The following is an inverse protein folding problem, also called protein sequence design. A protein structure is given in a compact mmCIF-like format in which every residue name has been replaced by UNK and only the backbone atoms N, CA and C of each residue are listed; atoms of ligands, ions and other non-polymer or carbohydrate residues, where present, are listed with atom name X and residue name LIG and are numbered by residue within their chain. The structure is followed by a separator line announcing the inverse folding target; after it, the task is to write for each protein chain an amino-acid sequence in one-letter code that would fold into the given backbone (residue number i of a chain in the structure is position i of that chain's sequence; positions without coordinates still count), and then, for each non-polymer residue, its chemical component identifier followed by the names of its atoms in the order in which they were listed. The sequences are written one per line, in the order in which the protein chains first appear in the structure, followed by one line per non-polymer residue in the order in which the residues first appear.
data_IF_749895536353
#
_entry.id   IF_749895536353
#
_cell.length_a   1.000
_cell.length_b   1.000
_cell.length_c   1.000
_cell.angle_alpha   90.00
_cell.angle_beta   90.00
_cell.angle_gamma   90.00
#
_symmetry.space_group_name_H-M   'P 1'
#
loop_
_entity.id
_entity.type
_entity.pdbx_description
1 polymer ?
#
# COMPACT_ATOMS: atom_id res chain seq x y z
N UNK A 1 -1.69 -24.42 -10.56
CA UNK A 1 -0.22 -23.86 -11.06
C UNK A 1 -0.07 -24.86 -12.69
N UNK A 2 0.62 -23.91 -13.40
CA UNK A 2 0.79 -24.88 -14.98
C UNK A 2 1.77 -25.87 -15.24
N UNK A 3 1.52 -26.78 -14.85
CA UNK A 3 2.97 -27.80 -14.91
C UNK A 3 3.66 -28.05 -16.44
N UNK A 4 3.01 -27.66 -17.35
CA UNK A 4 3.55 -28.15 -18.79
C UNK A 4 4.29 -26.64 -19.10
N UNK A 5 3.83 -25.40 -18.66
CA UNK A 5 4.40 -24.20 -18.94
C UNK A 5 5.64 -23.69 -17.64
N UNK A 6 5.50 -24.04 -16.66
CA UNK A 6 6.28 -24.01 -15.77
C UNK A 6 6.19 -22.46 -14.57
N UNK A 7 4.83 -21.69 -14.80
CA UNK A 7 4.50 -20.76 -14.20
C UNK A 7 3.15 -21.26 -13.27
N UNK A 8 3.43 -20.22 -12.17
CA UNK A 8 1.79 -20.10 -11.20
C UNK A 8 1.22 -18.85 -11.09
N UNK A 9 -0.05 -18.51 -10.41
CA UNK A 9 -0.37 -17.07 -10.22
C UNK A 9 -1.15 -17.19 -9.21
N UNK A 10 -1.39 -16.18 -8.15
CA UNK A 10 -2.13 -16.08 -6.94
C UNK A 10 -3.53 -15.83 -7.52
N UNK A 11 -4.81 -16.55 -7.17
CA UNK A 11 -5.79 -16.19 -7.75
C UNK A 11 -6.58 -15.44 -6.87
N UNK A 12 -6.14 -15.40 -5.66
CA UNK A 12 -6.64 -15.06 -3.99
C UNK A 12 -5.74 -14.08 -3.62
N UNK A 13 -5.75 -14.92 -1.91
CA UNK A 13 -4.47 -14.08 -1.45
C UNK A 13 -3.08 -14.42 -1.65
N UNK A 14 -2.23 -13.04 -1.58
CA UNK A 14 -1.38 -12.96 -2.07
C UNK A 14 0.07 -12.58 -1.51
N UNK A 15 -0.46 -11.62 0.00
CA UNK A 15 0.71 -11.31 0.80
C UNK A 15 0.19 -11.40 2.12
N UNK A 16 0.96 -11.91 2.81
CA UNK A 16 1.16 -12.26 4.37
C UNK A 16 2.14 -10.84 5.28
N UNK A 17 1.22 -9.83 5.68
CA UNK A 17 1.92 -9.18 6.73
C UNK A 17 2.85 -10.12 7.63
N UNK A 18 3.76 -8.89 7.49
CA UNK A 18 4.97 -9.72 9.07
C UNK A 18 4.32 -9.46 10.73
N UNK A 19 3.07 -8.48 10.92
CA UNK A 19 2.72 -8.89 11.71
C UNK A 19 1.49 -9.88 12.01
N UNK A 20 0.97 -10.48 11.07
CA UNK A 20 0.30 -12.11 11.09
C UNK A 20 0.84 -13.17 11.66
N UNK A 21 1.29 -12.66 13.22
CA UNK A 21 1.98 -14.10 13.91
C UNK A 21 1.23 -15.29 13.60
N UNK A 22 0.18 -15.49 13.89
CA UNK A 22 -0.63 -17.06 13.71
C UNK A 22 -0.28 -17.50 12.42
N UNK A 23 -0.50 -16.62 11.60
CA UNK A 23 0.14 -17.24 9.88
C UNK A 23 1.40 -17.69 9.73
N UNK A 24 2.01 -16.83 10.21
CA UNK A 24 3.35 -17.26 10.11
C UNK A 24 3.92 -18.23 10.89
N UNK A 25 3.28 -18.83 11.83
CA UNK A 25 3.92 -19.64 12.91
C UNK A 25 3.49 -20.67 11.78
N UNK A 26 2.12 -21.15 11.24
CA UNK A 26 2.05 -22.13 10.71
C UNK A 26 3.22 -22.46 9.29
N UNK A 27 3.50 -21.38 8.58
CA UNK A 27 4.42 -21.52 7.90
C UNK A 27 5.69 -21.92 8.34
N UNK A 28 6.11 -21.15 9.71
CA UNK A 28 7.60 -21.96 10.09
C UNK A 28 7.09 -23.63 10.62
N UNK A 29 6.37 -23.37 11.26
CA UNK A 29 5.74 -25.12 11.43
C UNK A 29 5.78 -26.10 10.31
N UNK A 30 5.65 -25.80 9.05
CA UNK A 30 5.50 -26.57 8.24
C UNK A 30 6.45 -26.49 7.11
N UNK A 31 7.51 -25.47 7.72
CA UNK A 31 8.72 -25.71 6.91
C UNK A 31 8.71 -24.67 5.52
N UNK A 32 7.65 -23.88 5.35
CA UNK A 32 7.53 -23.70 4.15
C UNK A 32 8.34 -21.91 3.82
N UNK A 33 8.56 -21.79 2.68
CA UNK A 33 9.80 -20.22 2.18
C UNK A 33 8.62 -19.01 2.19
N UNK A 34 9.17 -17.86 2.90
CA UNK A 34 8.73 -16.76 1.82
C UNK A 34 9.70 -15.79 1.51
N UNK A 35 8.68 -15.17 0.31
CA UNK A 35 9.59 -13.84 -0.20
C UNK A 35 9.01 -12.70 -0.25
N UNK A 36 9.94 -11.61 -0.21
CA UNK A 36 9.31 -10.53 0.18
C UNK A 36 8.54 -9.92 -1.13
N UNK A 37 7.39 -9.35 -0.78
CA UNK A 37 6.48 -9.10 -1.21
C UNK A 37 6.35 -7.49 -1.82
N UNK A 38 7.34 -6.93 -2.93
CA UNK A 38 6.90 -5.65 -2.99
C UNK A 38 5.62 -4.51 -2.81
N UNK A 39 5.32 -3.29 -2.08
CA UNK A 39 4.47 -3.15 -1.87
C UNK A 39 4.25 -1.69 -3.01
N UNK A 40 5.74 -0.99 -2.64
CA UNK A 40 5.70 0.25 -3.43
C UNK A 40 6.77 0.27 -4.28
N UNK A 41 6.99 0.99 -5.57
CA UNK A 41 7.98 1.36 -6.46
C UNK A 41 8.11 2.52 -6.88
N UNK A 42 9.26 3.31 -6.68
CA UNK A 42 9.44 4.53 -7.18
C UNK A 42 9.01 4.86 -8.84
N UNK A 43 9.14 3.26 -9.87
CA UNK A 43 9.52 3.32 -11.22
C UNK A 43 8.24 3.13 -11.91
N UNK A 44 6.87 2.66 -10.80
CA UNK A 44 5.57 2.60 -11.44
C UNK A 44 4.78 3.84 -11.31
N UNK A 45 4.11 3.70 -12.27
CA UNK A 45 2.80 4.58 -12.99
C UNK A 45 1.29 4.73 -11.67
N UNK A 46 1.34 6.07 -11.85
CA UNK A 46 -0.11 6.76 -11.20
C UNK A 46 -0.81 6.80 -13.08
N UNK A 47 -2.27 6.90 -13.18
CA UNK A 47 -2.33 6.80 -14.52
C UNK A 47 -4.28 7.35 -14.11
N UNK A 48 -4.20 8.49 -13.81
CA UNK A 48 -5.33 9.80 -13.05
C UNK A 48 -6.12 10.35 -14.20
N UNK A 49 -7.15 10.31 -14.54
CA UNK A 49 -7.79 11.32 -15.68
C UNK A 49 -6.80 11.20 -16.62
N UNK A 50 -6.48 10.68 -17.50
CA UNK A 50 -5.64 10.51 -18.79
C UNK A 50 -3.83 10.78 -18.32
N UNK A 51 -4.02 11.54 -17.15
CA UNK A 51 -2.62 11.80 -16.36
C UNK A 51 -1.36 10.91 -16.06
N UNK A 52 -0.56 10.35 -16.53
CA UNK A 52 0.05 9.25 -16.47
C UNK A 52 1.46 9.85 -15.92
N UNK A 53 1.77 9.74 -14.54
CA UNK A 53 2.99 10.20 -13.80
C UNK A 53 3.34 9.07 -13.20
N UNK A 54 5.10 9.17 -13.14
CA UNK A 54 5.66 8.11 -12.18
C UNK A 54 5.70 8.28 -11.04
N UNK A 55 5.84 7.17 -9.84
CA UNK A 55 5.46 6.99 -8.75
C UNK A 55 6.19 8.20 -7.98
N UNK A 56 7.58 8.15 -8.07
CA UNK A 56 8.77 9.44 -7.38
C UNK A 56 8.05 10.40 -7.82
N UNK A 57 7.76 10.92 -8.92
CA UNK A 57 7.38 12.41 -8.81
C UNK A 57 5.48 12.70 -8.09
N UNK A 58 5.02 12.01 -8.54
CA UNK A 58 4.19 11.74 -7.32
C UNK A 58 4.42 12.01 -6.23
N UNK A 59 5.22 11.59 -5.64
CA UNK A 59 5.81 11.32 -4.29
C UNK A 59 6.20 12.44 -3.89
N UNK A 60 7.03 13.06 -4.36
CA UNK A 60 7.78 14.20 -4.68
C UNK A 60 6.89 15.67 -4.60
N UNK A 61 5.62 15.57 -5.09
CA UNK A 61 4.62 16.64 -5.76
C UNK A 61 3.71 16.19 -5.46
N UNK A 62 2.81 15.71 -5.10
CA UNK A 62 1.56 15.33 -5.35
C UNK A 62 0.47 15.59 -5.91
N UNK A 63 0.46 17.57 -5.76
CA UNK A 63 -0.15 18.09 -7.11
C UNK A 63 -0.05 18.06 -8.58
N UNK A 64 1.13 17.48 -8.85
CA UNK A 64 1.16 16.87 -10.19
C UNK A 64 -0.51 15.93 -10.91
N UNK A 65 -1.08 15.31 -10.02
CA UNK A 65 -2.26 14.82 -10.27
C UNK A 65 -3.34 15.85 -10.50
N UNK A 66 -3.56 17.05 -10.48
CA UNK A 66 -4.59 17.85 -10.60
C UNK A 66 -5.77 17.73 -9.81
N UNK A 67 -5.86 17.32 -8.96
CA UNK A 67 -7.09 16.54 -7.58
C UNK A 67 -7.16 19.08 -7.57
N UNK A 68 -8.74 18.98 -6.84
CA UNK A 68 -9.04 20.23 -6.71
C UNK A 68 -8.89 20.27 -5.69
N UNK A 69 -8.13 20.57 -4.32
CA UNK A 69 -7.86 21.00 -2.98
C UNK A 69 -7.83 21.75 -2.86
N UNK A 70 -8.60 22.19 -1.03
CA UNK A 70 -8.52 23.62 -0.42
C UNK A 70 -7.12 24.02 -0.21
N UNK A 71 -6.48 24.73 0.05
CA UNK A 71 -5.44 25.63 -0.10
C UNK A 71 -4.49 24.26 1.04
N UNK A 72 -5.38 24.49 2.45
CA UNK A 72 -5.07 23.62 3.16
C UNK A 72 -4.13 21.93 3.18
N UNK A 73 -4.96 21.27 2.05
CA UNK A 73 -4.77 20.25 1.62
C UNK A 73 -3.72 20.18 0.33
N UNK A 74 -3.62 21.46 -0.39
CA UNK A 74 -2.98 20.93 -1.44
C UNK A 74 -1.44 20.49 -1.34
N UNK A 75 -0.65 20.02 -2.10
CA UNK A 75 0.28 19.07 -1.85
C UNK A 75 0.70 18.39 -0.92
N UNK A 76 -0.12 17.71 -0.11
CA UNK A 76 -0.19 16.52 0.93
C UNK A 76 -0.62 15.31 0.07
N UNK A 77 0.17 14.49 0.50
CA UNK A 77 -0.27 13.03 -0.09
C UNK A 77 -1.28 12.13 0.49
N UNK A 78 -1.77 11.57 -0.65
CA UNK A 78 -3.19 10.69 -0.15
C UNK A 78 -3.04 10.27 1.82
N UNK A 79 -2.03 9.16 1.94
CA UNK A 79 -1.41 8.63 3.07
C UNK A 79 -1.59 9.85 4.09
N UNK A 80 -1.39 11.41 4.17
CA UNK A 80 -1.27 12.48 4.82
C UNK A 80 -2.55 12.97 5.20
N UNK A 81 -3.24 13.09 4.15
CA UNK A 81 -4.48 13.45 4.00
C UNK A 81 -5.65 12.24 5.16
N UNK A 82 -5.58 11.18 4.62
CA UNK A 82 -6.50 9.71 5.55
C UNK A 82 -6.01 10.12 7.23
N UNK A 83 -4.36 9.63 7.49
CA UNK A 83 -4.08 9.75 9.13
C UNK A 83 -4.34 10.83 9.59
N UNK A 84 -4.39 12.29 9.01
CA UNK A 84 -4.93 13.73 9.72
C UNK A 84 -6.94 13.45 9.61
N UNK A 85 -7.45 12.98 8.38
CA UNK A 85 -8.95 12.36 9.14
C UNK A 85 -9.27 11.85 10.17
N UNK A 86 -8.22 10.29 10.10
CA UNK A 86 -8.59 9.18 11.23
C UNK A 86 -7.73 10.31 12.69
N UNK A 87 -7.10 11.19 12.76
CA UNK A 87 -6.49 11.64 13.87
C UNK A 87 -7.49 11.80 15.03
N UNK A 88 -8.60 12.22 14.75
CA UNK A 88 -9.24 12.30 16.30
C UNK A 88 -9.59 10.98 16.66
N UNK A 89 -9.90 10.23 16.13
CA UNK A 89 -10.52 8.82 16.41
C UNK A 89 -9.02 8.04 16.92
N UNK A 90 -7.87 8.04 16.21
CA UNK A 90 -6.54 8.22 17.04
C UNK A 90 -6.72 8.67 18.48
N UNK A 91 -6.72 9.74 18.69
CA UNK A 91 -6.62 10.39 20.39
C UNK A 91 -7.87 9.94 21.12
N UNK A 92 -9.11 9.43 20.53
CA UNK A 92 -9.96 9.24 21.45
C UNK A 92 -9.32 7.59 21.84
N UNK A 93 -9.27 6.48 21.00
CA UNK A 93 -8.83 5.63 21.24
C UNK A 93 -7.10 5.51 22.40
N UNK A 94 -6.38 6.20 21.55
CA UNK A 94 -5.52 6.48 22.85
C UNK A 94 -5.74 7.05 24.49
N UNK A 95 -6.41 7.65 24.42
CA UNK A 95 -7.00 8.59 25.73
C UNK A 95 -8.19 7.22 26.33
N UNK A 96 -8.94 6.57 25.95
CA UNK A 96 -10.22 6.08 26.30
C UNK A 96 -10.37 4.62 25.95
N UNK A 97 -9.79 3.57 25.31
CA UNK A 97 -9.02 2.55 24.89
C UNK A 97 -8.47 1.81 25.17
#
# INVERSE_FOLDING_TARGET
RNEKEGWYAEFGAMRIPSYHMIARWFIHKLGLQLNPFIMDDMNTFYLIRGNRKKTYAVKANPSVLNYKLPKTERGKSATWLLNKALQKVKDEVETNG
#
